data_IF_358979906115
#
_entry.id   IF_358979906115
#
_cell.length_a   1.000
_cell.length_b   1.000
_cell.length_c   1.000
_cell.angle_alpha   90.00
_cell.angle_beta   90.00
_cell.angle_gamma   90.00
#
_symmetry.space_group_name_H-M   'P 1'
#
loop_
_entity.id
_entity.type
_entity.pdbx_description
1 polymer ?
#
# COMPACT_ATOMS: atom_id res chain seq x y z
N UNK A 1 16.66 -7.40 15.45
CA UNK A 1 17.33 -7.61 13.76
C UNK A 1 17.56 -6.33 12.79
N UNK A 2 18.56 -6.04 13.04
CA UNK A 2 18.52 -4.61 11.96
C UNK A 2 18.37 -5.13 10.94
N UNK A 3 17.21 -4.61 10.23
CA UNK A 3 17.63 -4.93 8.34
C UNK A 3 17.58 -3.58 7.91
N UNK A 4 18.66 -2.71 7.18
CA UNK A 4 18.88 -1.74 6.47
C UNK A 4 18.16 -1.70 5.18
N UNK A 5 17.41 -0.31 4.83
CA UNK A 5 16.53 -0.46 3.55
C UNK A 5 17.22 -0.67 2.04
N UNK A 6 16.67 -1.23 1.19
CA UNK A 6 17.33 -1.75 0.15
C UNK A 6 17.14 -0.47 -1.05
N UNK A 7 18.37 -0.17 -1.20
CA UNK A 7 17.67 0.94 -2.52
C UNK A 7 17.32 0.73 -3.74
N UNK A 8 17.75 -1.03 -4.23
CA UNK A 8 17.03 -1.31 -5.14
C UNK A 8 15.61 -1.81 -5.16
N UNK A 9 15.02 -1.35 -3.73
CA UNK A 9 13.75 -1.47 -3.71
C UNK A 9 12.97 -0.24 -3.60
N UNK A 10 13.53 1.29 -3.70
CA UNK A 10 13.05 2.06 -3.15
C UNK A 10 12.70 2.13 -1.44
N UNK A 11 13.25 1.49 -0.38
CA UNK A 11 12.56 0.89 0.51
C UNK A 11 12.74 2.39 1.41
N UNK A 12 11.47 3.02 1.90
CA UNK A 12 11.57 4.21 2.79
C UNK A 12 10.88 4.08 4.14
N UNK A 13 11.22 3.44 5.22
CA UNK A 13 10.39 2.59 6.46
C UNK A 13 9.95 3.67 6.68
N UNK A 14 8.28 3.52 7.30
CA UNK A 14 7.85 4.52 7.67
C UNK A 14 7.96 4.40 9.60
N UNK A 15 8.26 5.50 9.88
CA UNK A 15 9.07 5.51 11.86
C UNK A 15 7.56 6.10 12.51
N UNK A 16 7.00 6.97 11.88
CA UNK A 16 6.52 8.17 12.91
C UNK A 16 4.77 7.72 13.03
N UNK A 17 4.51 7.50 14.28
CA UNK A 17 3.65 6.70 14.68
C UNK A 17 2.24 7.50 14.76
N UNK A 18 2.33 9.05 14.40
CA UNK A 18 1.15 9.95 14.22
C UNK A 18 0.98 10.17 12.73
N UNK A 19 1.82 9.83 11.89
CA UNK A 19 1.79 9.32 10.41
C UNK A 19 1.04 7.84 10.12
N UNK A 20 1.17 6.90 10.74
CA UNK A 20 1.02 5.85 11.03
C UNK A 20 -0.61 5.76 11.28
N UNK A 21 -0.99 6.17 12.54
CA UNK A 21 -2.29 6.45 13.20
C UNK A 21 -3.13 7.02 12.08
N UNK A 22 -2.37 8.56 11.42
CA UNK A 22 -3.66 9.24 10.37
C UNK A 22 -4.10 7.56 9.28
N UNK A 23 -2.95 7.05 8.88
CA UNK A 23 -2.98 6.54 7.56
C UNK A 23 -4.45 5.26 8.21
N UNK A 24 -3.82 4.45 9.23
CA UNK A 24 -4.73 4.06 9.86
C UNK A 24 -6.12 4.58 9.62
N UNK A 25 -6.50 5.67 10.52
CA UNK A 25 -7.82 6.13 11.26
C UNK A 25 -8.85 6.29 9.22
N UNK A 26 -7.94 7.18 8.44
CA UNK A 26 -8.52 7.01 6.97
C UNK A 26 -8.97 5.69 6.20
N UNK A 27 -8.36 4.51 6.97
CA UNK A 27 -8.68 3.52 6.49
C UNK A 27 -10.03 3.14 7.40
N UNK A 28 -11.30 2.77 6.12
CA UNK A 28 -12.41 2.46 7.18
C UNK A 28 -12.68 1.27 6.48
N UNK A 29 -11.99 -0.07 6.35
CA UNK A 29 -12.56 -1.67 6.09
C UNK A 29 -14.29 -1.63 6.75
N UNK A 30 -14.82 -2.43 5.83
CA UNK A 30 -15.87 -2.89 6.57
C UNK A 30 -15.97 -4.16 7.03
N UNK A 31 -16.66 -5.11 7.94
CA UNK A 31 -16.15 -6.43 8.75
C UNK A 31 -16.06 -7.14 7.95
N UNK A 32 -16.24 -7.57 6.89
CA UNK A 32 -16.07 -8.17 5.86
C UNK A 32 -14.87 -8.39 4.55
N UNK A 33 -14.50 -6.85 4.74
CA UNK A 33 -13.50 -6.32 3.40
C UNK A 33 -12.17 -7.43 3.83
N UNK A 34 -11.61 -7.53 2.98
CA UNK A 34 -10.19 -8.12 2.84
C UNK A 34 -9.52 -6.53 2.99
N UNK A 35 -8.31 -6.61 3.47
CA UNK A 35 -7.01 -5.38 3.03
C UNK A 35 -5.87 -5.96 2.68
N UNK A 36 -5.61 -5.62 1.64
CA UNK A 36 -4.33 -5.66 1.15
C UNK A 36 -3.05 -4.38 1.00
N UNK A 37 -2.34 -4.67 1.95
CA UNK A 37 -0.90 -3.75 2.84
C UNK A 37 -0.06 -3.96 0.96
N UNK A 38 0.34 -2.68 0.37
CA UNK A 38 1.47 -2.95 -0.18
C UNK A 38 2.62 -2.52 0.61
N UNK A 39 4.05 -3.24 0.31
CA UNK A 39 5.12 -3.00 0.34
C UNK A 39 5.25 -2.87 2.90
N UNK A 40 4.84 -4.02 3.23
CA UNK A 40 4.49 -3.94 4.64
C UNK A 40 5.74 -3.30 5.51
N UNK A 41 7.02 -3.88 4.53
CA UNK A 41 8.52 -3.41 5.41
C UNK A 41 8.52 -3.73 6.58
N UNK A 42 8.72 -3.04 7.44
CA UNK A 42 9.01 -3.43 9.07
C UNK A 42 7.57 -3.74 9.74
N UNK A 43 6.35 -3.96 9.02
CA UNK A 43 4.95 -4.03 9.36
C UNK A 43 4.89 -2.57 10.43
N UNK A 44 4.82 -1.92 9.96
CA UNK A 44 4.59 -0.48 10.70
C UNK A 44 3.05 0.22 10.36
N UNK A 45 2.38 -0.20 9.60
CA UNK A 45 1.12 -0.28 9.29
C UNK A 45 0.52 -1.74 9.86
N UNK A 46 1.49 -3.34 9.63
CA UNK A 46 0.91 -4.25 9.61
C UNK A 46 0.58 -4.71 10.92
N UNK A 47 1.31 -4.18 11.82
CA UNK A 47 1.17 -4.20 13.08
C UNK A 47 -0.20 -3.45 13.90
N UNK A 48 -0.57 -2.50 13.56
CA UNK A 48 -2.17 -1.90 13.35
C UNK A 48 -3.04 -2.37 12.82
N UNK A 49 -2.92 -2.90 11.45
CA UNK A 49 -3.82 -3.65 10.79
C UNK A 49 -4.33 -4.76 11.57
N UNK A 50 -3.42 -5.60 12.00
CA UNK A 50 -3.87 -6.98 13.03
C UNK A 50 -4.49 -6.55 14.02
N UNK A 51 -5.05 -5.65 14.80
CA UNK A 51 -5.84 -5.04 15.39
C UNK A 51 -7.03 -5.01 15.27
N UNK A 52 -7.31 -4.74 13.75
CA UNK A 52 -9.04 -4.41 12.91
C UNK A 52 -9.51 -5.55 12.98
N UNK A 53 -9.25 -6.61 12.69
CA UNK A 53 -9.95 -8.02 13.23
C UNK A 53 -10.24 -8.37 11.84
N UNK A 54 -10.05 -7.58 10.20
CA UNK A 54 -10.22 -7.93 8.72
C UNK A 54 -8.83 -9.34 8.70
N UNK A 55 -8.86 -9.86 7.64
CA UNK A 55 -7.84 -10.26 7.11
C UNK A 55 -6.73 -9.41 6.05
N UNK A 56 -5.49 -9.32 6.48
CA UNK A 56 -5.11 -8.76 5.62
C UNK A 56 -4.06 -9.49 4.91
N UNK A 57 -3.69 -8.80 3.69
CA UNK A 57 -2.93 -9.98 2.48
C UNK A 57 -1.90 -8.78 2.46
N UNK A 58 -0.31 -9.31 3.24
CA UNK A 58 0.77 -8.29 2.78
C UNK A 58 1.91 -8.53 2.05
N UNK A 59 1.38 -7.93 0.68
CA UNK A 59 2.74 -8.46 -0.35
C UNK A 59 4.34 -7.42 -0.37
N UNK A 60 4.73 -8.21 -0.15
CA UNK A 60 6.24 -7.65 0.37
C UNK A 60 7.61 -8.40 -0.83
N UNK A 61 8.02 -7.16 -1.74
CA UNK A 61 9.32 -7.93 -2.51
C UNK A 61 10.60 -8.55 -1.52
N UNK A 62 10.54 -8.05 -0.63
CA UNK A 62 11.76 -8.47 0.07
C UNK A 62 11.68 -9.57 1.25
N UNK A 63 12.29 -10.71 0.47
CA UNK A 63 12.11 -12.16 0.81
C UNK A 63 12.70 -12.10 2.70
N UNK A 64 13.80 -10.94 3.13
CA UNK A 64 14.30 -10.73 4.47
C UNK A 64 13.32 -10.49 5.71
N UNK A 65 12.44 -9.28 4.64
CA UNK A 65 11.25 -8.98 5.48
C UNK A 65 10.12 -9.09 5.86
N UNK A 66 9.82 -10.38 4.66
CA UNK A 66 8.45 -11.37 4.45
C UNK A 66 9.39 -12.22 5.62
N UNK A 67 10.28 -12.57 6.19
CA UNK A 67 10.94 -13.58 7.19
C UNK A 67 10.51 -13.20 8.18
N UNK A 68 10.53 -11.66 8.38
CA UNK A 68 10.92 -10.88 9.85
C UNK A 68 9.66 -11.00 9.90
N UNK A 69 8.62 -10.67 9.34
CA UNK A 69 7.16 -10.11 9.44
C UNK A 69 6.33 -11.81 9.59
N UNK A 70 6.74 -12.70 9.37
CA UNK A 70 6.39 -14.30 9.48
C UNK A 70 6.54 -14.51 10.89
N UNK A 71 7.95 -13.89 11.84
CA UNK A 71 8.20 -14.22 12.74
C UNK A 71 7.43 -13.19 13.87
N UNK A 72 6.94 -12.73 13.52
CA UNK A 72 6.28 -11.06 14.45
C UNK A 72 4.92 -12.03 14.81
N UNK A 73 4.82 -13.21 14.22
CA UNK A 73 3.19 -14.12 14.59
C UNK A 73 2.40 -13.16 14.75
N UNK A 74 2.19 -12.08 13.86
CA UNK A 74 0.63 -11.42 14.20
C UNK A 74 -0.75 -12.08 13.36
N UNK A 75 -1.58 -11.65 14.23
CA UNK A 75 -3.13 -12.33 14.00
C UNK A 75 -3.52 -11.93 12.25
N UNK A 76 -4.33 -12.80 11.89
CA UNK A 76 -4.68 -12.36 10.31
C UNK A 76 -4.22 -11.83 9.34
N UNK A 77 -3.02 -11.98 9.37
CA UNK A 77 -1.77 -11.14 8.55
C UNK A 77 -0.93 -12.96 7.55
N UNK A 78 -1.32 -12.88 6.32
CA UNK A 78 -1.02 -13.44 5.26
C UNK A 78 0.03 -12.51 4.49
N UNK A 79 2.08 -12.85 4.81
CA UNK A 79 2.40 -12.57 4.15
C UNK A 79 3.11 -13.36 2.55
N UNK A 80 3.08 -12.46 1.20
CA UNK A 80 3.22 -12.53 0.33
C UNK A 80 4.54 -12.97 -0.12
N UNK A 81 5.59 -13.38 -0.63
CA UNK A 81 6.63 -12.89 -1.02
C UNK A 81 6.47 -12.75 -2.94
N UNK A 82 6.54 -11.38 -3.25
CA UNK A 82 6.40 -11.02 -4.85
C UNK A 82 6.00 -9.83 -4.67
N UNK A 83 6.67 -9.21 -6.21
CA UNK A 83 6.16 -7.76 -6.65
C UNK A 83 4.59 -7.29 -6.48
N UNK A 84 4.04 -6.38 -6.06
CA UNK A 84 2.77 -6.14 -5.98
C UNK A 84 2.30 -5.49 -7.51
N UNK A 85 3.26 -5.68 -8.16
CA UNK A 85 2.62 -5.38 -9.68
C UNK A 85 2.79 -6.60 -10.59
N UNK A 86 3.13 -7.59 -10.15
CA UNK A 86 3.04 -9.17 -10.56
C UNK A 86 2.01 -9.95 -9.74
N UNK A 87 1.41 -9.01 -8.59
CA UNK A 87 0.28 -9.78 -7.69
C UNK A 87 -0.86 -9.92 -8.21
N UNK A 88 -1.34 -10.73 -8.03
CA UNK A 88 -2.95 -11.50 -9.26
C UNK A 88 -4.39 -10.85 -8.09
N UNK A 89 -4.50 -9.52 -8.56
CA UNK A 89 -5.66 -9.34 -7.15
C UNK A 89 -6.88 -9.85 -7.81
N UNK A 90 -7.40 -10.61 -8.78
CA UNK A 90 -8.42 -11.95 -8.71
C UNK A 90 -8.16 -12.39 -7.44
N UNK A 91 -7.23 -12.79 -6.90
CA UNK A 91 -7.22 -13.67 -5.27
C UNK A 91 -7.94 -12.99 -4.17
N UNK A 92 -7.95 -11.57 -4.09
CA UNK A 92 -8.79 -11.22 -3.14
C UNK A 92 -10.72 -11.27 -3.84
N UNK A 93 -10.87 -12.20 -2.91
CA UNK A 93 -12.15 -13.11 -3.26
C UNK A 93 -13.64 -12.13 -3.28
N UNK A 94 -12.46 -10.90 -1.87
CA UNK A 94 -13.91 -10.23 -1.51
C UNK A 94 -13.44 -8.92 -1.90
N UNK A 95 -14.60 -7.87 -1.13
CA UNK A 95 -14.54 -6.01 -1.62
C UNK A 95 -13.54 -6.14 -0.56
N UNK A 96 -12.41 -5.30 -0.69
CA UNK A 96 -10.91 -5.08 -0.33
C UNK A 96 -10.60 -3.87 0.12
N UNK A 97 -10.12 -3.22 0.65
CA UNK A 97 -9.09 -1.76 0.89
C UNK A 97 -7.58 -1.85 0.44
N UNK A 98 -6.97 -0.96 -0.29
CA UNK A 98 -5.89 -1.06 -0.46
C UNK A 98 -4.81 -0.20 0.51
N UNK A 99 -3.66 -0.21 1.09
CA UNK A 99 -3.25 0.54 2.15
C UNK A 99 -1.67 0.21 1.57
N UNK A 100 -1.20 0.78 1.97
CA UNK A 100 0.54 1.41 1.51
C UNK A 100 1.18 2.72 1.96
N UNK A 101 2.48 2.58 1.70
CA UNK A 101 3.42 3.58 2.19
C UNK A 101 4.59 2.88 0.81
N UNK A 102 4.26 3.59 -0.48
CA UNK A 102 4.37 3.01 -1.73
C UNK A 102 5.88 3.65 -2.05
N UNK A 103 6.79 2.57 -2.34
CA UNK A 103 8.18 2.94 -3.08
C UNK A 103 7.69 3.25 -3.82
N UNK A 104 8.86 4.83 -3.64
CA UNK A 104 8.77 6.10 -4.74
C UNK A 104 9.36 6.10 -6.28
N UNK A 105 10.09 4.90 -6.81
CA UNK A 105 10.59 4.73 -7.80
C UNK A 105 8.97 3.91 -8.87
N UNK A 106 8.70 3.30 -8.22
CA UNK A 106 7.03 2.89 -8.70
C UNK A 106 5.59 2.96 -8.04
N UNK A 107 5.68 4.04 -7.64
CA UNK A 107 4.41 4.62 -6.74
C UNK A 107 3.22 4.66 -8.06
N UNK A 108 3.73 5.38 -9.10
CA UNK A 108 3.07 5.90 -10.78
C UNK A 108 2.25 4.51 -11.42
N UNK A 109 3.11 3.12 -11.60
CA UNK A 109 2.94 2.03 -12.01
C UNK A 109 1.92 1.27 -10.71
N UNK A 110 1.49 1.16 -9.59
CA UNK A 110 1.20 0.93 -8.48
C UNK A 110 -0.19 1.33 -8.61
N UNK A 111 -0.20 2.74 -8.74
CA UNK A 111 -1.20 3.42 -8.81
C UNK A 111 -2.46 3.25 -10.20
N UNK A 112 -1.76 3.32 -11.42
CA UNK A 112 -2.03 2.51 -12.36
C UNK A 112 -2.49 1.27 -12.41
N UNK A 113 -2.21 -0.32 -11.69
CA UNK A 113 -2.34 -1.31 -11.54
C UNK A 113 -3.84 -1.35 -10.82
N UNK A 114 -3.80 -0.60 -9.82
CA UNK A 114 -5.34 -0.24 -8.69
C UNK A 114 -6.43 0.17 -9.33
N UNK A 115 -6.33 0.99 -10.88
CA UNK A 115 -6.98 1.79 -11.49
C UNK A 115 -7.73 0.86 -12.57
N UNK A 116 -7.06 -0.36 -12.98
CA UNK A 116 -7.82 -1.22 -13.81
C UNK A 116 -8.14 -2.09 -13.18
N UNK A 117 -8.03 -2.31 -11.41
CA UNK A 117 -8.89 -3.75 -10.89
C UNK A 117 -10.29 -2.90 -10.27
N UNK A 118 -11.27 -4.01 -10.14
CA UNK A 118 -12.46 -3.46 -10.32
C UNK A 118 -12.84 -3.85 -8.87
N UNK A 119 -12.61 -4.22 -7.99
CA UNK A 119 -12.84 -5.16 -6.33
C UNK A 119 -12.54 -4.11 -5.49
N UNK A 120 -11.96 -3.25 -5.65
CA UNK A 120 -11.15 -2.69 -4.22
C UNK A 120 -12.20 -1.33 -3.64
N UNK A 121 -12.43 -1.08 -2.80
CA UNK A 121 -13.49 0.13 -2.40
C UNK A 121 -12.51 1.14 -2.10
N UNK A 122 -11.38 0.64 -1.38
CA UNK A 122 -10.93 2.33 -0.57
C UNK A 122 -9.38 1.89 -1.28
N UNK A 123 -8.30 2.88 -1.68
CA UNK A 123 -7.31 3.10 -1.99
C UNK A 123 -6.50 4.05 -1.34
N UNK A 124 -5.79 3.59 -0.15
CA UNK A 124 -5.05 4.23 1.32
C UNK A 124 -3.65 4.50 1.29
N UNK A 125 -2.72 5.56 0.33
CA UNK A 125 -1.88 5.47 0.26
C UNK A 125 -0.83 6.46 0.62
N UNK A 126 0.14 6.53 1.01
CA UNK A 126 1.15 7.53 1.56
C UNK A 126 2.40 7.60 0.07
N UNK A 127 2.93 8.18 -0.85
CA UNK A 127 3.79 8.81 -1.68
C UNK A 127 4.43 10.17 -1.78
N UNK A 128 5.14 10.40 -2.21
CA UNK A 128 6.00 11.98 -2.38
C UNK A 128 4.80 12.53 -3.00
N UNK A 129 5.10 14.30 -2.04
CA UNK A 129 4.37 15.22 -2.45
C UNK A 129 4.28 15.26 -3.69
N UNK A 130 5.58 15.16 -4.71
CA UNK A 130 5.05 15.88 -6.42
C UNK A 130 4.21 15.10 -6.92
N UNK A 131 4.22 13.18 -6.71
CA UNK A 131 3.18 12.41 -7.02
C UNK A 131 1.72 12.87 -6.75
N UNK A 132 1.44 13.13 -5.73
CA UNK A 132 0.19 13.54 -5.00
C UNK A 132 -0.09 14.85 -5.37
N UNK A 133 0.69 16.18 -5.32
CA UNK A 133 0.58 17.44 -6.54
C UNK A 133 0.13 17.34 -7.88
N UNK A 134 0.74 16.42 -8.51
CA UNK A 134 0.45 16.06 -10.34
C UNK A 134 -1.15 15.59 -9.89
N UNK A 135 -1.18 14.22 -9.01
CA UNK A 135 -2.36 13.99 -8.64
C UNK A 135 -3.98 15.04 -9.00
N UNK A 136 -3.73 15.78 -8.01
CA UNK A 136 -4.73 16.62 -7.62
C UNK A 136 -4.54 18.01 -8.43
N UNK A 137 -3.60 17.81 -9.32
CA UNK A 137 -3.48 19.15 -10.22
C UNK A 137 -4.79 19.67 -10.90
N UNK A 138 -5.05 20.71 -10.96
CA UNK A 138 -5.79 21.27 -11.71
C UNK A 138 -5.79 21.44 -13.44
N UNK A 139 -6.69 21.34 -14.45
CA UNK A 139 -6.38 21.83 -15.92
C UNK A 139 -5.50 22.79 -16.15
N UNK A 140 -5.49 23.81 -15.26
CA UNK A 140 -4.79 25.57 -15.55
C UNK A 140 -2.95 25.52 -14.90
N UNK A 141 -2.81 24.10 -14.32
CA UNK A 141 -1.76 24.12 -13.54
C UNK A 141 -0.83 23.35 -14.06
N UNK A 142 0.66 23.92 -14.18
CA UNK A 142 1.71 23.30 -15.30
C UNK A 142 2.01 21.62 -14.31
N UNK A 143 1.40 21.19 -13.34
CA UNK A 143 1.72 20.25 -12.69
C UNK A 143 0.22 18.72 -13.47
N UNK A 144 -0.58 19.47 -13.84
CA UNK A 144 -1.69 18.88 -14.80
C UNK A 144 -0.75 17.81 -16.28
N UNK A 145 -1.30 16.55 -16.10
CA UNK A 145 -1.01 15.71 -17.01
C UNK A 145 -1.25 14.82 -17.45
N UNK A 146 -0.64 13.18 -17.70
CA UNK A 146 -1.36 12.09 -17.78
C UNK A 146 -1.92 11.60 -16.73
N UNK A 147 -1.12 11.77 -15.61
CA UNK A 147 -1.59 11.10 -14.27
C UNK A 147 -2.78 11.66 -13.60
N UNK A 148 -2.51 12.87 -13.86
CA UNK A 148 -4.02 13.65 -12.72
C UNK A 148 -5.19 13.98 -13.95
N UNK A 149 -5.54 13.29 -15.17
CA UNK A 149 -6.61 13.35 -16.10
C UNK A 149 -6.95 11.39 -15.57
N UNK A 150 -5.86 10.58 -15.62
CA UNK A 150 -6.42 9.26 -15.09
C UNK A 150 -6.44 8.95 -14.03
N UNK A 151 -6.04 9.83 -12.71
CA UNK A 151 -6.60 9.29 -11.78
C UNK A 151 -7.73 10.04 -11.16
N UNK A 152 -8.02 10.98 -11.89
CA UNK A 152 -9.07 12.15 -11.79
C UNK A 152 -10.68 11.87 -12.63
N UNK A 153 -10.48 11.36 -13.25
CA UNK A 153 -11.09 10.50 -14.36
C UNK A 153 -12.03 9.23 -13.93
N UNK A 154 -11.56 8.30 -13.02
CA UNK A 154 -11.81 7.37 -12.31
C UNK A 154 -12.06 7.60 -10.51
#
# INVERSE_FOLDING_TARGET
>A
MKIPPRKKWGQNFLIDPNIINKIINVLKPEKNDLILEIGPGKGALTKQLSNLGNIVTAVEIDPLLCDYLNNLKLKNINVINQSILDFDCTLMKNTYCVIGNLPYNISSPILFKFMAESNWRQLVVMIQKEVAERIVADSNNKKYGRLSIMMQTF
#
